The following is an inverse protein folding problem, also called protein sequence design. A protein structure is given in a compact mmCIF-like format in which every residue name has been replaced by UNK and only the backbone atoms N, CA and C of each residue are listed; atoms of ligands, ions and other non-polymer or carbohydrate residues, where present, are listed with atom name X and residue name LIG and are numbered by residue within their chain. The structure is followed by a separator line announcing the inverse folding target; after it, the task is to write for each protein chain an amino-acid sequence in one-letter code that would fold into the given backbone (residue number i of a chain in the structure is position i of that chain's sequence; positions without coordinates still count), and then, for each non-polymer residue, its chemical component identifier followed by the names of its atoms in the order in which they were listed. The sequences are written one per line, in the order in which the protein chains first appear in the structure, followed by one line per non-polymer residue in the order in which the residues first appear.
data_IF_653518796486
#
_entry.id   IF_653518796486
#
_cell.length_a   1.000
_cell.length_b   1.000
_cell.length_c   1.000
_cell.angle_alpha   90.00
_cell.angle_beta   90.00
_cell.angle_gamma   90.00
#
_symmetry.space_group_name_H-M   'P 1'
#
loop_
_entity.id
_entity.type
_entity.pdbx_description
1 polymer ?
#
# COMPACT_ATOMS: atom_id res chain seq x y z
N UNK A 1 -16.36 0.98 -15.34
CA UNK A 1 -16.03 -0.59 -14.63
C UNK A 1 -16.71 0.41 -13.12
N UNK A 2 -17.57 -0.39 -12.77
CA UNK A 2 -18.37 -0.03 -11.60
C UNK A 2 -18.26 -1.26 -10.31
N UNK A 3 -17.10 -1.32 -10.07
CA UNK A 3 -16.89 -2.38 -8.59
C UNK A 3 -18.05 -2.58 -7.72
N UNK A 4 -18.12 -3.74 -6.97
CA UNK A 4 -19.57 -4.01 -5.83
C UNK A 4 -18.73 -4.66 -5.41
N UNK A 5 -18.79 -3.60 -4.08
CA UNK A 5 -18.36 -4.59 -2.69
C UNK A 5 -19.08 -5.86 -2.36
N UNK A 6 -18.48 -6.57 -1.66
CA UNK A 6 -19.27 -7.95 -0.84
C UNK A 6 -20.78 -7.87 -0.52
N UNK A 7 -21.52 -6.74 0.00
CA UNK A 7 -22.78 -6.21 0.23
C UNK A 7 -23.60 -5.90 -0.86
N UNK A 8 -23.18 -5.73 -1.95
CA UNK A 8 -23.74 -5.48 -3.63
C UNK A 8 -23.68 -3.75 -3.59
N UNK A 9 -23.35 -3.43 -2.97
CA UNK A 9 -22.97 -1.61 -3.20
C UNK A 9 -22.15 -1.36 -4.04
N UNK A 10 -22.27 -0.21 -4.67
CA UNK A 10 -21.11 0.27 -6.13
C UNK A 10 -20.44 1.23 -5.09
N UNK A 11 -19.04 0.76 -5.92
CA UNK A 11 -17.90 1.36 -5.16
C UNK A 11 -16.74 2.13 -6.62
N UNK A 12 -16.83 3.67 -6.04
CA UNK A 12 -15.74 4.03 -7.06
C UNK A 12 -14.67 3.38 -6.57
N UNK A 13 -14.11 2.70 -8.00
CA UNK A 13 -12.27 1.86 -8.33
C UNK A 13 -11.36 3.19 -8.03
N UNK A 14 -11.83 4.61 -8.13
CA UNK A 14 -10.38 5.16 -8.30
C UNK A 14 -9.25 4.81 -7.45
N UNK A 15 -9.62 5.23 -5.38
CA UNK A 15 -8.49 5.17 -4.95
C UNK A 15 -7.78 3.81 -4.81
N UNK A 16 -8.74 2.71 -5.18
CA UNK A 16 -7.82 1.35 -5.01
C UNK A 16 -6.94 1.67 -6.31
N UNK A 17 -7.11 1.92 -7.66
CA UNK A 17 -6.58 2.17 -8.53
C UNK A 17 -5.21 2.83 -8.57
N UNK A 18 -5.33 4.68 -8.09
CA UNK A 18 -4.59 5.15 -7.59
C UNK A 18 -2.96 4.59 -6.72
N UNK A 19 -3.39 4.07 -5.66
CA UNK A 19 -3.26 3.57 -4.29
C UNK A 19 -2.04 2.26 -4.70
N UNK A 20 -2.70 1.62 -5.45
CA UNK A 20 -1.74 -0.03 -6.85
C UNK A 20 -0.84 0.35 -7.49
N UNK A 21 -1.32 1.77 -8.18
CA UNK A 21 -0.33 2.32 -9.26
C UNK A 21 1.05 2.68 -8.46
N UNK A 22 0.83 3.62 -7.39
CA UNK A 22 1.66 4.06 -6.43
C UNK A 22 2.29 2.70 -6.09
N UNK A 23 1.74 2.17 -5.42
CA UNK A 23 2.31 1.01 -5.07
C UNK A 23 3.33 0.13 -6.41
N UNK A 24 3.18 -0.04 -7.30
CA UNK A 24 3.41 -0.34 -8.42
C UNK A 24 4.72 0.15 -8.58
N UNK A 25 4.92 1.83 -8.71
CA UNK A 25 5.78 2.53 -8.96
C UNK A 25 7.09 2.24 -8.32
N UNK A 26 6.25 2.22 -6.90
CA UNK A 26 7.46 2.62 -5.52
C UNK A 26 8.16 1.60 -5.27
N UNK A 27 7.74 -0.12 -5.63
CA UNK A 27 8.28 -1.45 -5.60
C UNK A 27 8.87 -1.81 -6.62
N UNK A 28 8.65 -1.07 -7.80
CA UNK A 28 9.60 -1.45 -9.03
C UNK A 28 10.92 -0.04 -9.26
N UNK A 29 10.64 1.22 -8.57
CA UNK A 29 11.60 2.09 -8.60
C UNK A 29 12.32 1.65 -7.47
N UNK A 30 12.45 1.18 -6.24
CA UNK A 30 13.32 0.92 -5.46
C UNK A 30 13.64 -0.67 -4.93
N UNK A 31 12.67 -1.18 -5.08
CA UNK A 31 12.60 -2.60 -4.66
C UNK A 31 13.58 -3.57 -5.31
N UNK A 32 14.14 -3.73 -6.52
CA UNK A 32 15.24 -4.12 -7.31
C UNK A 32 16.65 -3.67 -6.66
N UNK A 33 16.56 -2.39 -6.42
CA UNK A 33 17.79 -1.56 -6.50
C UNK A 33 17.87 -1.69 -5.04
N UNK A 34 17.24 -1.76 -3.43
CA UNK A 34 17.42 -2.09 -2.54
C UNK A 34 17.74 -3.52 -2.16
N UNK A 35 17.03 -4.35 -2.89
CA UNK A 35 17.27 -5.72 -2.32
C UNK A 35 19.46 -5.96 -3.37
N UNK A 36 19.48 -5.69 -4.33
CA UNK A 36 21.13 -5.38 -4.55
C UNK A 36 21.82 -5.16 -3.71
N UNK A 37 21.71 -3.74 -2.57
CA UNK A 37 22.14 -3.25 -2.21
C UNK A 37 22.45 -4.22 -0.76
N UNK A 38 21.81 -5.28 -0.28
CA UNK A 38 21.64 -6.59 0.41
C UNK A 38 22.16 -7.81 -0.41
N UNK A 39 22.95 -7.71 -1.80
CA UNK A 39 24.28 -9.05 -2.11
C UNK A 39 22.45 -9.75 -2.79
N UNK A 40 21.28 -9.28 -2.68
CA UNK A 40 20.32 -10.26 -3.74
C UNK A 40 20.57 -9.78 -5.21
N UNK A 41 20.57 -11.55 -5.65
CA UNK A 41 20.74 -10.92 -7.57
C UNK A 41 19.33 -10.49 -7.89
N UNK A 42 20.02 -9.60 -8.99
CA UNK A 42 18.37 -9.12 -9.67
C UNK A 42 17.46 -9.60 -9.91
N UNK A 43 17.31 -10.73 -10.41
CA UNK A 43 16.49 -12.06 -9.95
C UNK A 43 15.43 -11.86 -9.01
N UNK A 44 16.07 -12.43 -8.26
CA UNK A 44 15.24 -12.21 -6.60
C UNK A 44 15.09 -11.26 -6.02
N UNK A 45 15.36 -10.31 -6.49
CA UNK A 45 14.97 -8.75 -6.03
C UNK A 45 13.78 -8.38 -6.40
N UNK A 46 13.40 -8.77 -8.05
CA UNK A 46 12.37 -8.49 -8.87
C UNK A 46 11.05 -9.56 -8.59
N UNK A 47 11.96 -10.76 -8.18
CA UNK A 47 10.59 -12.01 -7.43
C UNK A 47 10.12 -11.06 -6.20
N UNK A 48 11.10 -10.74 -4.97
CA UNK A 48 10.34 -10.33 -4.02
C UNK A 48 9.61 -8.78 -4.24
N UNK A 49 10.10 -7.90 -4.89
CA UNK A 49 9.01 -6.59 -5.71
C UNK A 49 7.81 -7.02 -6.00
N UNK A 50 8.12 -8.08 -6.75
CA UNK A 50 6.50 -8.64 -7.36
C UNK A 50 5.85 -8.76 -6.13
N UNK A 51 6.35 -9.96 -4.96
CA UNK A 51 5.48 -10.19 -4.35
C UNK A 51 5.07 -9.30 -3.51
N UNK A 52 5.27 -8.36 -3.17
CA UNK A 52 5.86 -7.32 -2.46
C UNK A 52 4.11 -6.09 -3.02
N UNK A 53 4.51 -5.89 -4.43
CA UNK A 53 3.47 -5.29 -4.90
C UNK A 53 2.18 -5.72 -5.10
N UNK A 54 2.12 -7.63 -5.12
CA UNK A 54 0.69 -8.28 -4.93
C UNK A 54 0.24 -8.32 -3.86
N UNK A 55 1.00 -8.37 -2.79
CA UNK A 55 0.51 -7.86 -1.54
C UNK A 55 -0.10 -6.53 -1.12
N UNK A 56 0.36 -5.46 -1.78
CA UNK A 56 -0.16 -4.60 -1.51
C UNK A 56 -1.53 -4.14 -2.61
N UNK A 57 -1.70 -4.66 -3.27
CA UNK A 57 -2.60 -4.91 -4.39
C UNK A 57 -3.89 -5.55 -3.82
N UNK A 58 -3.68 -6.87 -2.96
CA UNK A 58 -4.73 -7.78 -2.17
C UNK A 58 -5.22 -6.38 -0.95
N UNK A 59 -4.22 -6.17 -0.34
CA UNK A 59 -4.71 -5.07 0.96
C UNK A 59 -5.35 -3.91 0.52
N UNK A 60 -5.33 -3.66 -0.60
CA UNK A 60 -5.74 -2.18 -1.24
C UNK A 60 -6.84 -2.70 -1.87
N UNK A 61 -7.44 -3.46 -2.26
CA UNK A 61 -8.44 -3.98 -3.00
C UNK A 61 -9.23 -4.90 -1.65
N UNK A 62 -8.81 -4.87 -0.61
CA UNK A 62 -9.58 -5.48 0.75
C UNK A 62 -10.29 -4.14 1.20
N UNK A 63 -9.04 -3.46 1.16
CA UNK A 63 -9.27 -2.13 2.25
C UNK A 63 -10.56 -1.10 1.01
N UNK A 64 -10.08 -0.83 0.05
CA UNK A 64 -10.78 0.09 -0.58
C UNK A 64 -12.18 -0.59 -1.52
N UNK A 65 -12.23 -1.89 -1.69
CA UNK A 65 -13.39 -2.12 -2.45
C UNK A 65 -14.03 -3.24 -1.02
N UNK A 66 -13.59 -4.08 -1.03
CA UNK A 66 -14.01 -5.14 -0.14
C UNK A 66 -14.85 -4.98 1.68
N UNK A 67 -14.17 -4.21 2.17
CA UNK A 67 -14.59 -3.18 3.61
C UNK A 67 -15.30 -2.08 3.54
N UNK A 68 -15.47 -1.27 1.79
CA UNK A 68 -15.82 -0.15 1.92
C UNK A 68 -17.38 0.08 2.53
N UNK A 69 -18.07 0.03 3.49
CA UNK A 69 -19.77 0.35 3.52
C UNK A 69 -19.80 1.92 3.07
N UNK A 70 -20.29 1.67 1.67
CA UNK A 70 -20.77 3.21 1.06
C UNK A 70 -21.84 3.74 1.97
N UNK A 71 -22.71 3.10 2.22
CA UNK A 71 -24.19 3.41 2.93
C UNK A 71 -24.21 3.91 4.22
N UNK A 72 -23.01 3.57 4.98
CA UNK A 72 -22.52 3.76 6.28
C UNK A 72 -21.16 4.63 6.63
N UNK A 73 -21.51 5.62 5.70
CA UNK A 73 -20.81 6.63 5.87
C UNK A 73 -21.07 7.53 7.31
N UNK A 74 -21.54 6.75 8.77
CA UNK A 74 -21.20 7.32 9.75
C UNK A 74 -19.96 8.85 9.92
N UNK A 75 -20.30 9.82 10.29
CA UNK A 75 -19.22 11.02 10.52
C UNK A 75 -18.15 10.61 11.23
N UNK A 76 -17.12 10.04 10.98
CA UNK A 76 -16.16 9.39 11.85
C UNK A 76 -15.77 10.17 12.87
N UNK A 77 -15.48 9.56 14.26
CA UNK A 77 -15.49 10.91 15.05
C UNK A 77 -14.03 11.52 15.25
N UNK A 78 -14.00 12.90 15.57
CA UNK A 78 -12.84 13.73 15.31
C UNK A 78 -11.49 12.53 15.59
N UNK A 79 -11.13 12.38 16.46
CA UNK A 79 -10.57 11.45 17.71
C UNK A 79 -9.65 10.19 16.86
N UNK A 80 -11.09 9.80 16.11
CA UNK A 80 -10.68 8.07 15.26
C UNK A 80 -10.03 8.96 14.06
N UNK A 81 -10.31 9.64 13.42
CA UNK A 81 -9.77 9.83 12.26
C UNK A 81 -8.11 10.75 12.17
N UNK A 82 -8.08 11.39 13.86
CA UNK A 82 -6.92 11.78 14.34
C UNK A 82 -5.91 10.68 14.84
N UNK A 83 -6.13 9.55 15.25
CA UNK A 83 -5.68 8.35 15.64
C UNK A 83 -4.89 7.63 14.22
N UNK A 84 -5.94 7.77 12.92
CA UNK A 84 -5.48 6.90 11.91
C UNK A 84 -4.93 7.89 11.09
N UNK A 85 -4.25 9.07 10.94
CA UNK A 85 -3.67 10.01 10.46
C UNK A 85 -2.33 9.73 11.47
N UNK A 86 -2.20 9.83 12.72
CA UNK A 86 -0.65 9.52 13.37
C UNK A 86 -0.35 8.50 12.86
N UNK A 87 -1.38 7.37 12.99
CA UNK A 87 -0.82 5.77 12.47
C UNK A 87 -0.39 5.69 11.35
N UNK A 88 -0.97 6.40 10.33
CA UNK A 88 -0.57 6.37 8.54
C UNK A 88 0.69 7.37 9.11
N UNK A 89 1.29 8.53 9.63
CA UNK A 89 1.87 9.04 9.69
C UNK A 89 3.13 8.11 9.89
N UNK A 90 3.05 7.47 11.39
CA UNK A 90 4.00 6.35 11.78
C UNK A 90 4.37 5.17 10.80
N UNK A 91 3.69 4.68 10.44
CA UNK A 91 3.50 3.81 9.12
C UNK A 91 4.48 4.33 8.03
N UNK A 92 4.26 5.68 7.43
CA UNK A 92 5.03 6.20 6.58
C UNK A 92 6.82 6.46 6.99
N UNK A 93 7.18 7.08 8.07
CA UNK A 93 7.96 7.41 8.48
C UNK A 93 8.85 5.62 8.45
N UNK A 94 8.31 5.03 9.06
CA UNK A 94 8.59 3.39 9.38
C UNK A 94 9.17 3.12 8.38
N UNK A 95 8.76 3.37 6.75
CA UNK A 95 9.17 2.86 5.32
C UNK A 95 10.03 3.73 5.12
N UNK A 96 9.91 4.82 5.11
CA UNK A 96 10.91 5.55 4.65
C UNK A 96 12.75 5.42 5.26
N UNK A 97 12.35 4.76 6.79
CA UNK A 97 13.57 4.53 7.66
C UNK A 97 13.84 3.24 7.02
N UNK A 98 13.33 2.44 6.95
CA UNK A 98 13.52 1.22 6.49
C UNK A 98 14.31 1.27 4.85
N UNK A 99 13.57 1.91 4.16
CA UNK A 99 14.12 2.28 2.46
C UNK A 99 15.31 2.95 2.56
N UNK A 100 15.78 4.08 3.76
CA UNK A 100 17.09 4.48 3.93
C UNK A 100 18.05 2.97 4.75
N UNK A 101 17.93 2.50 5.02
CA UNK A 101 19.36 1.29 5.69
C UNK A 101 19.81 1.18 4.58
N UNK A 102 19.99 0.97 3.75
CA UNK A 102 21.19 0.51 2.37
C UNK A 102 22.11 1.72 2.59
N UNK A 103 21.74 2.82 2.70
CA UNK A 103 22.27 4.35 2.96
C UNK A 103 23.14 4.49 4.72
N UNK A 104 22.96 3.81 5.43
CA UNK A 104 23.37 3.38 6.60
C UNK A 104 24.87 1.80 6.92
N UNK A 105 23.98 0.96 6.63
CA UNK A 105 24.29 -0.13 6.55
C UNK A 105 25.43 -0.79 5.31
N UNK A 106 24.99 -0.46 3.87
CA UNK A 106 26.25 -0.57 2.94
C UNK A 106 27.32 0.09 3.19
#
# INVERSE_FOLDING_TARGET
MKLRNRDGALVDPVPWFVVTAVAFAVAYSFGPGYFAAFGVPIGHGLVLSTGLFVAATVATYYRFVWTVSPNRREEVPVGDRFERLVLATVACLGVVVLLALPLVVA
#
